data_IF_222298555738
#
_entry.id   IF_222298555738
#
_cell.length_a   1.000
_cell.length_b   1.000
_cell.length_c   1.000
_cell.angle_alpha   90.00
_cell.angle_beta   90.00
_cell.angle_gamma   90.00
#
_symmetry.space_group_name_H-M   'P 1'
#
loop_
_entity.id
_entity.type
_entity.pdbx_description
1 polymer ?
#
# COMPACT_ATOMS: atom_id res chain seq x y z
N UNK A 1 -40.90 5.83 -31.13
CA UNK A 1 -39.12 5.94 -30.54
C UNK A 1 -39.03 6.11 -28.99
N UNK A 2 -38.57 5.00 -28.30
CA UNK A 2 -38.53 4.72 -26.68
C UNK A 2 -37.02 5.46 -26.54
N UNK A 3 -37.06 6.04 -25.73
CA UNK A 3 -35.47 6.83 -25.20
C UNK A 3 -35.04 5.92 -24.00
N UNK A 4 -34.04 5.23 -24.76
CA UNK A 4 -32.87 4.56 -24.16
C UNK A 4 -32.23 4.61 -22.68
N UNK A 5 -32.53 4.77 -21.15
CA UNK A 5 -32.24 5.18 -20.40
C UNK A 5 -30.92 4.63 -20.29
N UNK A 6 -29.98 5.83 -19.90
CA UNK A 6 -28.31 5.65 -19.89
C UNK A 6 -28.50 4.49 -18.49
N UNK A 7 -27.51 3.70 -18.95
CA UNK A 7 -27.26 3.09 -17.40
C UNK A 7 -26.32 3.62 -16.91
N UNK A 8 -26.11 4.08 -15.58
CA UNK A 8 -25.57 4.69 -14.66
C UNK A 8 -24.51 3.98 -14.40
N UNK A 9 -23.37 3.45 -14.78
CA UNK A 9 -22.53 2.61 -14.27
C UNK A 9 -21.77 3.39 -12.81
N UNK A 10 -23.17 3.25 -12.29
CA UNK A 10 -22.11 3.62 -10.37
C UNK A 10 -21.44 1.87 -9.79
N UNK A 11 -20.08 2.13 -9.17
CA UNK A 11 -19.50 1.30 -9.11
C UNK A 11 -20.35 0.68 -7.73
N UNK A 12 -21.63 -0.43 -7.81
CA UNK A 12 -21.70 -0.54 -6.73
C UNK A 12 -20.42 -1.80 -6.04
N UNK A 13 -20.65 -2.23 -4.66
CA UNK A 13 -21.15 -2.37 -3.52
C UNK A 13 -19.83 -2.26 -2.35
N UNK A 14 -19.94 -0.98 -1.55
CA UNK A 14 -19.67 -1.20 -0.08
C UNK A 14 -19.56 -2.62 0.72
N UNK A 15 -19.06 -3.67 0.07
CA UNK A 15 -19.33 -4.79 0.58
C UNK A 15 -18.40 -5.12 1.77
N UNK A 16 -19.09 -5.13 2.67
CA UNK A 16 -18.34 -5.98 4.30
C UNK A 16 -17.05 -7.22 3.72
N UNK A 17 -15.66 -6.64 3.59
CA UNK A 17 -14.85 -7.78 3.43
C UNK A 17 -14.21 -7.57 4.57
N UNK A 18 -14.13 -8.98 5.04
CA UNK A 18 -12.92 -9.25 6.13
C UNK A 18 -11.76 -9.77 5.17
N UNK A 19 -10.27 -9.27 5.67
CA UNK A 19 -9.23 -9.99 5.14
C UNK A 19 -8.25 -10.59 6.42
N UNK A 20 -8.49 -11.90 7.18
CA UNK A 20 -8.04 -11.79 8.22
C UNK A 20 -8.35 -11.82 9.85
N UNK A 21 -9.69 -11.63 9.40
CA UNK A 21 -10.42 -10.26 10.70
C UNK A 21 -10.13 -8.67 10.72
N UNK A 22 -9.74 -8.40 9.83
CA UNK A 22 -9.56 -6.68 9.66
C UNK A 22 -10.67 -6.11 8.46
N UNK A 23 -11.40 -6.02 9.23
CA UNK A 23 -12.55 -5.40 8.16
C UNK A 23 -12.06 -4.01 6.80
N UNK A 24 -12.08 -4.74 6.01
CA UNK A 24 -11.81 -3.57 4.63
C UNK A 24 -12.71 -2.27 4.84
N UNK A 25 -12.35 -1.17 4.58
CA UNK A 25 -12.98 -0.13 4.32
C UNK A 25 -13.29 -0.06 3.00
N UNK A 26 -12.60 -0.07 2.24
CA UNK A 26 -13.26 -0.02 0.68
C UNK A 26 -12.67 -1.42 0.38
N UNK A 27 -13.38 -1.55 -0.68
CA UNK A 27 -14.10 -3.29 -1.50
C UNK A 27 -13.91 -2.86 -3.11
N UNK A 28 -13.35 -2.87 -4.07
CA UNK A 28 -13.30 -2.85 -5.36
C UNK A 28 -13.42 -4.28 -6.65
N UNK A 29 -13.90 -4.33 -7.12
CA UNK A 29 -13.66 -5.06 -8.51
C UNK A 29 -13.72 -4.77 -9.72
N UNK A 30 -12.66 -4.46 -10.19
CA UNK A 30 -12.56 -3.56 -11.64
C UNK A 30 -12.51 -4.56 -12.36
N UNK A 31 -13.48 -4.85 -13.70
CA UNK A 31 -13.38 -6.00 -14.07
C UNK A 31 -11.85 -5.76 -15.57
N UNK A 32 -11.63 -4.56 -15.44
CA UNK A 32 -10.03 -4.59 -16.19
C UNK A 32 -9.08 -5.00 -15.84
N UNK A 33 -9.08 -5.09 -14.84
CA UNK A 33 -7.63 -5.70 -13.87
C UNK A 33 -8.12 -7.29 -13.67
N UNK A 34 -9.04 -7.54 -13.53
CA UNK A 34 -9.72 -9.06 -12.78
C UNK A 34 -8.91 -9.70 -14.12
N UNK A 35 -8.02 -10.92 -13.59
CA UNK A 35 -7.51 -11.65 -14.37
C UNK A 35 -8.53 -12.79 -14.95
N UNK A 36 -8.63 -13.21 -16.20
CA UNK A 36 -9.42 -14.01 -16.93
C UNK A 36 -9.74 -15.36 -16.58
N UNK A 37 -8.35 -15.96 -16.29
CA UNK A 37 -8.50 -17.46 -16.22
C UNK A 37 -8.95 -17.33 -15.15
N UNK A 38 -9.07 -19.05 -14.72
CA UNK A 38 -9.71 -19.22 -13.32
C UNK A 38 -8.31 -19.75 -12.51
N UNK A 39 -8.53 -19.74 -10.94
CA UNK A 39 -7.50 -19.10 -10.24
C UNK A 39 -7.83 -19.18 -8.61
N UNK A 40 -7.64 -19.22 -7.74
CA UNK A 40 -7.11 -18.93 -6.12
C UNK A 40 -7.86 -17.23 -6.50
N UNK A 41 -7.11 -16.54 -7.13
CA UNK A 41 -7.51 -14.98 -7.14
C UNK A 41 -9.28 -14.60 -7.74
N UNK A 42 -9.86 -15.88 -8.55
CA UNK A 42 -11.30 -15.25 -9.23
C UNK A 42 -12.41 -15.04 -7.94
N UNK A 43 -11.58 -15.00 -6.47
CA UNK A 43 -12.99 -14.49 -5.56
C UNK A 43 -12.40 -13.04 -4.75
N UNK A 44 -10.91 -12.92 -5.61
CA UNK A 44 -10.43 -11.82 -4.78
C UNK A 44 -10.57 -10.03 -5.74
N UNK A 45 -10.61 -9.23 -4.72
CA UNK A 45 -10.71 -7.98 -4.76
C UNK A 45 -9.89 -6.86 -5.77
N UNK A 46 -9.92 -6.29 -6.21
CA UNK A 46 -8.65 -5.79 -7.21
C UNK A 46 -8.50 -4.51 -6.56
N UNK A 47 -8.99 -3.86 -5.23
CA UNK A 47 -8.42 -3.30 -4.62
C UNK A 47 -8.76 -3.39 -3.09
N UNK A 48 -8.30 -3.44 -1.99
CA UNK A 48 -8.70 -3.42 -0.64
C UNK A 48 -8.30 -1.91 -0.46
N UNK A 49 -8.99 -1.30 0.62
CA UNK A 49 -8.01 -0.39 1.46
C UNK A 49 -8.77 -0.56 3.28
N UNK A 50 -7.84 -0.67 3.99
CA UNK A 50 -7.81 -0.77 5.57
C UNK A 50 -7.11 0.83 6.32
N UNK A 51 -7.62 0.94 7.65
CA UNK A 51 -6.70 1.34 8.71
C UNK A 51 -5.47 0.57 9.70
N UNK A 52 -4.89 0.25 9.33
CA UNK A 52 -3.92 -1.01 10.17
C UNK A 52 -4.17 -0.62 11.66
N UNK A 53 -4.84 -1.43 12.60
CA UNK A 53 -5.61 -1.12 14.54
C UNK A 53 -4.74 -0.73 14.80
N UNK A 54 -3.28 -1.46 14.93
CA UNK A 54 -2.69 -1.15 15.66
C UNK A 54 -1.20 -0.25 15.44
N UNK A 55 -0.82 0.40 14.36
CA UNK A 55 -0.40 1.82 13.94
C UNK A 55 -1.01 2.96 13.60
N UNK A 56 -2.84 2.48 13.10
CA UNK A 56 -3.49 3.37 12.51
C UNK A 56 -2.98 4.34 11.54
N UNK A 57 -1.99 3.24 10.44
CA UNK A 57 -1.36 3.78 9.24
C UNK A 57 -2.76 2.94 8.42
N UNK A 58 -3.07 3.88 7.42
CA UNK A 58 -3.60 3.99 6.04
C UNK A 58 -2.75 2.88 5.15
N UNK A 59 -3.15 1.40 4.93
CA UNK A 59 -3.36 0.19 4.14
C UNK A 59 -4.24 0.43 2.94
N UNK A 60 -3.50 -0.15 1.93
CA UNK A 60 -3.83 -0.69 0.38
C UNK A 60 -3.41 -1.88 -0.10
N UNK A 61 -4.06 -2.80 -0.49
CA UNK A 61 -3.98 -3.92 -1.48
C UNK A 61 -4.55 -3.24 -2.96
N UNK A 62 -3.79 -3.47 -4.33
CA UNK A 62 -4.07 -3.00 -5.20
C UNK A 62 -3.41 -3.93 -6.19
N UNK A 63 -4.30 -4.69 -6.79
CA UNK A 63 -4.11 -5.21 -8.72
C UNK A 63 -3.16 -4.66 -9.68
N UNK A 64 -2.25 -4.91 -10.35
CA UNK A 64 -1.49 -3.81 -10.87
C UNK A 64 -2.00 -4.07 -12.79
N UNK A 65 -2.04 -3.54 -13.58
CA UNK A 65 -2.69 -3.61 -14.88
C UNK A 65 -1.64 -4.95 -15.53
N UNK A 66 -1.20 -5.39 -14.77
CA UNK A 66 -0.34 -7.00 -15.02
C UNK A 66 -0.74 -7.95 -14.57
N UNK A 67 -2.06 -7.99 -13.72
CA UNK A 67 -2.93 -8.97 -12.97
C UNK A 67 -1.60 -9.66 -11.68
N UNK A 68 -0.72 -8.75 -11.30
CA UNK A 68 -0.49 -9.46 -9.99
C UNK A 68 -0.48 -8.44 -9.03
N UNK A 69 -0.64 -8.66 -7.35
CA UNK A 69 -1.02 -7.68 -6.17
C UNK A 69 -0.21 -6.70 -5.80
N UNK A 70 -0.50 -5.50 -5.75
CA UNK A 70 0.63 -4.56 -4.87
C UNK A 70 0.08 -4.19 -3.69
N UNK A 71 0.87 -3.38 -2.22
CA UNK A 71 0.65 -3.66 -1.13
C UNK A 71 0.89 -2.23 -0.84
N UNK A 72 0.27 -1.51 -0.81
CA UNK A 72 0.70 0.26 0.11
C UNK A 72 0.67 0.63 1.43
N UNK A 73 1.38 1.25 2.14
CA UNK A 73 1.30 2.12 3.37
C UNK A 73 1.20 3.28 3.31
N UNK A 74 0.74 4.47 4.36
CA UNK A 74 0.63 5.26 3.73
C UNK A 74 1.47 5.80 5.16
N UNK A 75 2.35 6.79 5.29
CA UNK A 75 2.97 7.84 6.56
C UNK A 75 2.37 9.34 6.28
N UNK A 76 2.18 10.25 7.39
CA UNK A 76 1.52 11.65 7.47
C UNK A 76 3.10 12.46 7.63
N UNK A 77 2.54 13.97 7.29
CA UNK A 77 3.70 14.79 6.91
C UNK A 77 4.43 14.96 8.11
N UNK A 78 4.24 14.61 9.11
CA UNK A 78 5.06 14.48 10.41
C UNK A 78 6.06 13.09 10.79
N UNK A 79 5.86 12.33 9.58
CA UNK A 79 7.04 11.19 9.96
C UNK A 79 7.95 11.17 9.38
N UNK A 80 9.00 10.67 9.89
CA UNK A 80 10.72 11.09 9.24
C UNK A 80 10.77 11.02 8.02
N UNK A 81 10.15 9.49 7.65
CA UNK A 81 10.10 8.95 6.37
C UNK A 81 9.16 9.63 5.18
N UNK A 82 8.38 10.52 5.49
CA UNK A 82 7.86 11.50 4.54
C UNK A 82 8.24 11.96 3.55
N UNK A 83 8.32 11.79 2.10
CA UNK A 83 9.01 12.62 1.07
C UNK A 83 9.99 11.75 0.46
N UNK A 84 10.37 10.97 1.30
CA UNK A 84 11.44 9.64 1.14
C UNK A 84 10.89 8.79 -0.28
N UNK A 85 12.09 9.07 -0.81
CA UNK A 85 11.82 7.43 -2.13
C UNK A 85 12.28 6.58 -1.74
N UNK A 86 11.60 5.49 -2.08
CA UNK A 86 11.83 3.70 -1.23
C UNK A 86 13.17 3.35 -1.70
N UNK A 87 14.03 3.70 -2.52
CA UNK A 87 15.65 3.74 -2.72
C UNK A 87 16.43 4.55 -1.93
N UNK A 88 15.62 5.76 -1.31
CA UNK A 88 16.56 6.65 0.14
C UNK A 88 15.63 6.26 1.35
N UNK A 89 15.15 5.03 1.76
CA UNK A 89 15.32 4.53 2.79
C UNK A 89 16.01 3.63 3.24
N UNK A 90 16.78 4.01 4.08
CA UNK A 90 17.96 2.51 4.50
C UNK A 90 17.70 1.10 4.20
N UNK A 91 18.28 0.62 3.82
CA UNK A 91 18.19 -1.30 4.31
C UNK A 91 18.02 -1.27 5.87
N UNK A 92 17.04 -2.21 6.26
CA UNK A 92 17.39 -2.86 7.86
C UNK A 92 16.34 -1.81 8.12
N UNK A 93 16.05 -0.46 8.04
CA UNK A 93 14.82 0.31 8.44
C UNK A 93 13.38 -0.39 7.82
N UNK A 94 12.96 -0.70 6.53
CA UNK A 94 12.13 -1.48 6.22
C UNK A 94 12.54 -3.07 5.24
N UNK A 95 12.06 -4.04 5.98
CA UNK A 95 11.96 -4.97 4.80
C UNK A 95 10.50 -5.69 4.36
N UNK A 96 10.21 -5.66 3.18
CA UNK A 96 9.20 -6.41 2.50
C UNK A 96 9.39 -6.95 1.46
N UNK A 97 8.67 -7.93 1.55
CA UNK A 97 8.59 -8.48 -0.54
C UNK A 97 9.17 -7.80 -1.57
N UNK A 98 10.26 -8.01 -2.20
CA UNK A 98 11.26 -7.27 -2.87
C UNK A 98 11.65 -6.36 -2.64
N UNK A 99 11.37 -5.40 -1.79
CA UNK A 99 11.47 -4.18 -1.36
C UNK A 99 10.89 -3.30 -1.85
N UNK A 100 11.08 -2.12 -1.50
CA UNK A 100 10.18 -0.59 -1.40
C UNK A 100 10.53 -0.47 -3.34
N UNK A 101 9.46 -0.64 -3.97
CA UNK A 101 9.67 -0.11 -5.42
C UNK A 101 8.32 1.07 -6.00
N UNK A 102 7.75 1.45 -4.60
CA UNK A 102 6.92 2.81 -4.79
C UNK A 102 6.96 3.72 -3.45
N UNK A 103 6.74 4.84 -4.33
CA UNK A 103 7.16 6.12 -2.76
C UNK A 103 6.81 7.34 -3.42
N UNK A 104 5.21 7.60 -3.17
CA UNK A 104 4.87 9.22 -4.25
C UNK A 104 3.75 9.58 -2.93
N UNK A 105 3.34 10.92 -2.94
CA UNK A 105 2.11 11.23 -2.53
C UNK A 105 1.03 10.57 -3.41
N UNK A 106 -0.35 10.76 -2.57
CA UNK A 106 -1.56 10.32 -3.59
C UNK A 106 -2.34 10.65 -4.37
N UNK A 107 -2.09 9.92 -5.23
CA UNK A 107 -2.62 10.13 -6.78
C UNK A 107 -4.35 10.90 -6.73
N UNK A 108 -4.52 11.74 -6.53
CA UNK A 108 -5.88 12.82 -6.19
C UNK A 108 -6.63 12.42 -7.78
N UNK A 109 -5.99 12.24 -8.75
CA UNK A 109 -6.82 12.42 -10.08
C UNK A 109 -6.96 11.54 -10.67
N UNK A 110 -6.39 9.97 -10.50
CA UNK A 110 -7.24 8.49 -10.72
C UNK A 110 -8.37 8.32 -9.92
N UNK A 111 -8.99 7.53 -11.12
CA UNK A 111 -10.37 7.04 -10.29
C UNK A 111 -10.20 6.11 -8.57
N UNK A 112 -10.61 6.32 -7.83
CA UNK A 112 -10.70 5.56 -6.10
C UNK A 112 -10.63 3.98 -6.52
N UNK A 113 -10.87 3.23 -7.43
CA UNK A 113 -10.88 1.92 -7.79
C UNK A 113 -9.81 1.95 -7.83
N UNK A 114 -8.49 2.38 -8.65
CA UNK A 114 -7.17 2.06 -9.37
C UNK A 114 -6.30 2.77 -8.51
N UNK A 115 -7.07 4.09 -7.72
CA UNK A 115 -5.95 4.93 -7.42
C UNK A 115 -5.33 4.65 -6.35
N UNK A 116 -3.92 5.17 -5.90
CA UNK A 116 -3.70 4.70 -4.70
C UNK A 116 -3.90 6.15 -4.10
N UNK A 117 -4.76 6.40 -3.12
CA UNK A 117 -5.25 7.49 -2.48
C UNK A 117 -6.19 7.21 -1.25
N UNK A 118 -6.35 8.06 -0.31
CA UNK A 118 -6.76 8.08 0.81
C UNK A 118 -7.65 6.89 1.18
N UNK A 119 -7.80 6.21 2.25
CA UNK A 119 -8.86 5.49 2.44
C UNK A 119 -9.96 6.63 3.35
N UNK A 120 -11.12 5.95 2.89
CA UNK A 120 -12.40 7.43 3.01
C UNK A 120 -12.51 7.65 4.69
N UNK A 121 -12.16 8.21 5.36
CA UNK A 121 -12.48 8.17 6.71
C UNK A 121 -13.82 9.47 6.55
N UNK A 122 -14.69 9.35 7.12
CA UNK A 122 -16.21 9.56 7.42
C UNK A 122 -16.02 10.80 8.42
N UNK A 123 -14.50 11.44 8.61
CA UNK A 123 -14.25 12.57 9.48
C UNK A 123 -13.13 13.55 8.70
N UNK A 124 -12.54 12.93 7.91
CA UNK A 124 -11.48 13.64 7.34
C UNK A 124 -11.70 14.62 6.21
N UNK A 125 -11.34 15.76 6.27
CA UNK A 125 -11.34 16.67 4.74
C UNK A 125 -10.74 16.49 3.45
N UNK A 126 -11.01 16.62 2.50
CA UNK A 126 -10.55 16.19 1.58
C UNK A 126 -9.49 16.95 0.94
N UNK A 127 -8.82 18.30 1.94
CA UNK A 127 -7.76 19.19 1.64
C UNK A 127 -6.43 18.47 2.29
N UNK A 128 -5.40 18.75 1.32
CA UNK A 128 -3.50 18.40 1.54
C UNK A 128 -3.15 17.05 0.99
N UNK A 129 -2.55 16.82 0.80
CA UNK A 129 -1.09 16.11 0.38
C UNK A 129 -0.87 15.37 1.49
N UNK A 130 -1.41 14.93 2.67
CA UNK A 130 -1.40 14.76 4.03
C UNK A 130 -0.83 13.41 3.90
N UNK A 131 -0.70 12.31 3.01
CA UNK A 131 -0.08 11.16 2.89
C UNK A 131 1.13 10.55 1.58
N UNK A 132 2.07 10.37 2.44
CA UNK A 132 2.95 9.46 1.11
C UNK A 132 3.34 7.99 1.82
N UNK A 133 2.70 7.68 0.26
CA UNK A 133 2.47 5.93 0.26
C UNK A 133 3.61 5.25 -0.15
N UNK A 134 3.92 4.60 0.72
CA UNK A 134 5.02 3.49 0.43
C UNK A 134 4.56 1.94 0.10
N UNK A 135 5.20 1.61 -1.15
CA UNK A 135 4.56 0.62 -1.78
C UNK A 135 5.68 -0.76 -2.08
N UNK A 136 5.15 -1.60 -2.82
CA UNK A 136 5.78 -3.09 -3.12
C UNK A 136 4.69 -3.84 -3.95
N UNK A 137 5.36 -4.96 -5.00
CA UNK A 137 4.83 -5.48 -5.95
C UNK A 137 5.13 -6.91 -5.82
N UNK A 138 4.40 -7.36 -5.83
CA UNK A 138 4.23 -9.18 -5.59
C UNK A 138 4.34 -9.18 -7.35
N UNK A 139 5.25 -8.66 -8.31
CA UNK A 139 5.44 -9.11 -9.96
C UNK A 139 6.80 -9.54 -9.81
N UNK A 140 7.31 -9.82 -8.78
CA UNK A 140 8.95 -10.47 -8.96
C UNK A 140 9.00 -11.86 -10.35
N UNK A 141 9.92 -12.04 -10.07
CA UNK A 141 10.19 -13.44 -10.95
C UNK A 141 9.82 -14.87 -10.50
N UNK A 142 10.01 -14.79 -9.21
CA UNK A 142 9.14 -15.57 -8.49
C UNK A 142 7.87 -15.88 -7.91
N UNK A 143 7.11 -14.77 -8.36
CA UNK A 143 5.45 -14.77 -8.23
C UNK A 143 4.99 -15.21 -9.74
N UNK A 144 3.98 -15.99 -9.16
CA UNK A 144 3.43 -16.30 -10.41
C UNK A 144 1.85 -15.14 -10.50
N UNK A 145 2.19 -14.54 -11.46
CA UNK A 145 1.10 -13.84 -12.54
C UNK A 145 0.08 -14.37 -13.27
N UNK A 146 -1.04 -14.46 -12.87
CA UNK A 146 -2.73 -14.90 -13.34
C UNK A 146 -2.81 -15.11 -15.03
N UNK A 147 -2.43 -15.87 -15.76
CA UNK A 147 -2.59 -15.80 -17.12
C UNK A 147 -1.05 -15.07 -18.01
N UNK A 148 -0.10 -14.63 -17.14
CA UNK A 148 1.23 -14.23 -17.90
C UNK A 148 1.80 -14.88 -18.32
N UNK A 149 1.78 -16.12 -19.50
CA UNK A 149 2.60 -16.94 -19.78
C UNK A 149 4.06 -16.64 -20.68
N UNK A 150 4.42 -15.69 -20.57
CA UNK A 150 5.43 -15.11 -21.13
C UNK A 150 6.42 -14.98 -19.16
N UNK A 151 5.74 -14.14 -18.28
CA UNK A 151 6.51 -14.26 -16.87
C UNK A 151 6.99 -15.63 -16.54
N UNK A 152 6.16 -16.54 -16.47
CA UNK A 152 5.77 -17.48 -16.11
C UNK A 152 7.10 -18.34 -17.36
N UNK A 153 7.37 -17.97 -18.25
CA UNK A 153 8.59 -18.49 -19.24
C UNK A 153 9.85 -18.27 -18.59
N UNK A 154 9.81 -16.89 -18.46
CA UNK A 154 10.99 -16.39 -17.43
C UNK A 154 11.64 -17.50 -16.82
N UNK A 155 10.64 -17.57 -15.36
CA UNK A 155 11.04 -18.16 -14.56
C UNK A 155 11.06 -19.47 -14.06
N UNK A 156 10.63 -20.09 -15.75
CA UNK A 156 11.06 -21.71 -16.24
C UNK A 156 12.83 -21.65 -16.56
N UNK A 157 13.08 -20.76 -17.76
CA UNK A 157 14.16 -20.62 -18.06
C UNK A 157 15.56 -20.19 -16.78
N UNK A 158 15.04 -19.39 -15.78
CA UNK A 158 15.69 -19.62 -14.81
C UNK A 158 15.97 -20.74 -13.74
N UNK A 159 14.78 -21.79 -13.81
CA UNK A 159 14.88 -23.02 -12.85
C UNK A 159 14.34 -22.19 -11.86
N UNK A 160 13.51 -21.52 -11.78
CA UNK A 160 12.53 -20.68 -10.30
C UNK A 160 11.29 -21.29 -10.47
N UNK A 161 10.85 -21.67 -9.05
CA UNK A 161 9.44 -21.74 -8.88
C UNK A 161 8.71 -20.62 -9.09
N UNK A 162 7.70 -20.70 -8.85
CA UNK A 162 6.70 -19.27 -8.73
C UNK A 162 5.28 -19.70 -8.04
N UNK A 163 5.30 -18.80 -6.69
CA UNK A 163 3.91 -18.85 -5.88
C UNK A 163 2.85 -17.50 -5.84
N UNK A 164 1.72 -18.26 -6.10
CA UNK A 164 1.02 -16.95 -5.84
C UNK A 164 0.43 -16.28 -4.83
N UNK A 165 1.20 -15.02 -4.80
CA UNK A 165 0.95 -13.84 -3.62
C UNK A 165 -0.77 -13.37 -3.39
N UNK A 166 -1.49 -14.16 -2.72
CA UNK A 166 -2.70 -13.49 -2.33
C UNK A 166 -3.12 -12.24 -1.43
N UNK A 167 -4.16 -12.13 -1.32
CA UNK A 167 -4.35 -10.61 -0.26
C UNK A 167 -4.13 -11.46 1.00
N UNK A 168 -4.19 -12.40 1.13
CA UNK A 168 -3.41 -12.88 2.71
C UNK A 168 -2.10 -11.96 3.17
N UNK A 169 -1.27 -12.93 1.74
CA UNK A 169 0.33 -12.74 1.75
C UNK A 169 0.03 -11.16 2.01
N UNK A 170 -0.29 -10.63 1.11
CA UNK A 170 -0.13 -8.90 0.89
C UNK A 170 -0.77 -8.27 2.16
N UNK A 171 -1.71 -8.66 2.74
CA UNK A 171 -2.19 -8.24 4.00
C UNK A 171 -1.50 -8.65 5.04
N UNK A 172 -0.57 -9.57 5.45
CA UNK A 172 0.42 -9.84 6.32
C UNK A 172 1.61 -8.47 6.32
N UNK A 173 2.14 -8.78 4.85
CA UNK A 173 3.34 -7.69 4.43
C UNK A 173 2.93 -6.07 4.68
N UNK A 174 2.09 -6.03 4.63
CA UNK A 174 1.56 -4.50 4.51
C UNK A 174 1.28 -4.53 6.29
N UNK A 175 0.60 -5.03 7.26
CA UNK A 175 0.90 -4.85 8.10
C UNK A 175 2.16 -4.93 9.34
N UNK A 176 3.48 -5.83 8.54
CA UNK A 176 4.87 -5.57 8.67
C UNK A 176 5.42 -4.17 8.34
N UNK A 177 4.88 -3.64 6.84
CA UNK A 177 5.64 -2.76 6.84
C UNK A 177 4.97 -1.29 7.53
N UNK A 178 3.60 -1.26 8.04
CA UNK A 178 3.16 -0.49 8.87
C UNK A 178 3.73 -0.05 10.09
N UNK A 179 4.05 -1.53 11.15
CA UNK A 179 4.68 -1.81 12.52
C UNK A 179 5.91 -1.48 12.15
N UNK A 180 6.99 -1.39 11.16
CA UNK A 180 8.03 -1.32 10.67
C UNK A 180 8.36 0.66 10.68
N UNK A 181 7.14 1.09 9.85
CA UNK A 181 7.21 2.76 9.64
C UNK A 181 6.91 3.05 11.17
N UNK A 182 5.87 2.57 11.98
CA UNK A 182 5.72 3.16 12.99
C UNK A 182 6.80 3.38 13.90
N UNK A 183 7.66 2.08 14.19
CA UNK A 183 8.99 2.47 14.94
C UNK A 183 10.12 3.24 14.32
N UNK A 184 9.91 3.08 13.11
CA UNK A 184 10.63 4.54 12.55
C UNK A 184 10.31 5.99 13.41
N UNK A 185 8.73 6.31 13.17
CA UNK A 185 8.87 7.46 13.86
C UNK A 185 9.03 7.57 15.43
N UNK A 186 8.58 7.07 16.27
CA UNK A 186 9.03 6.58 17.38
C UNK A 186 10.11 6.72 18.31
N UNK A 187 11.12 6.28 17.01
CA UNK A 187 12.76 5.94 17.30
C UNK A 187 13.05 7.66 16.84
N UNK A 188 12.63 8.50 16.55
CA UNK A 188 13.10 9.50 16.40
C UNK A 188 12.67 10.42 17.38
N UNK A 189 11.94 10.49 17.85
CA UNK A 189 11.25 11.04 19.30
C UNK A 189 11.57 10.87 20.19
N UNK A 190 12.54 10.01 20.36
CA UNK A 190 13.17 8.93 21.42
C UNK A 190 14.80 10.10 21.46
N UNK A 191 14.84 10.27 20.56
CA UNK A 191 16.46 10.75 19.65
C UNK A 191 16.42 12.70 19.76
N UNK A 192 15.35 13.31 20.17
CA UNK A 192 14.95 14.48 20.57
C UNK A 192 14.87 15.12 21.62
N UNK A 193 14.30 14.00 22.03
CA UNK A 193 13.78 14.25 23.52
C UNK A 193 14.73 13.81 24.53
N UNK A 194 15.63 13.22 24.61
CA UNK A 194 16.63 12.33 25.57
C UNK A 194 17.93 13.30 24.96
N UNK A 195 18.35 14.58 24.51
CA UNK A 195 19.42 15.26 24.41
C UNK A 195 19.23 16.74 25.18
N UNK A 196 19.92 16.67 26.68
CA UNK A 196 20.32 17.70 27.95
C UNK A 196 20.77 19.16 26.99
N UNK A 197 19.84 19.40 26.59
CA UNK A 197 20.38 20.96 26.13
C UNK A 197 21.65 21.64 27.38
N UNK A 198 22.85 21.01 26.96
CA UNK A 198 24.14 21.36 27.49
C UNK A 198 24.41 23.28 27.21
N UNK A 199 23.93 24.01 28.46
CA UNK A 199 23.93 25.14 28.81
C UNK A 199 24.91 25.87 27.93
N UNK A 200 24.59 26.57 26.42
CA UNK A 200 25.20 27.68 25.97
C UNK A 200 25.66 28.79 26.82
N UNK A 201 25.78 28.79 28.57
CA UNK A 201 26.23 30.31 29.16
C UNK A 201 27.46 30.05 29.60
N UNK A 202 28.32 30.16 28.85
CA UNK A 202 29.66 30.21 29.41
C UNK A 202 30.60 30.99 28.49
N UNK A 203 30.12 32.25 28.41
CA UNK A 203 30.84 33.19 27.44
C UNK A 203 30.93 34.74 27.59
N UNK A 204 29.94 35.05 29.26
CA UNK A 204 29.78 36.33 30.13
C UNK A 204 30.77 36.15 31.48
N UNK A 205 31.84 35.82 30.90
CA UNK A 205 32.96 36.05 32.30
C UNK A 205 34.24 35.70 32.10
N UNK A 206 34.91 36.53 31.11
CA UNK A 206 36.03 36.71 31.70
C UNK A 206 36.96 37.63 30.69
#
# INVERSE_FOLDING_TARGET
MAKRAKQTNLPMVRAERGVVGQQMATVYHVPALTPKVSGPWSCEADKLAWTDAATRLPCIIRRSTHGFLCGYVAVGAGHPLFGFRGDAVPAGIVTVHGGLDYASPCDHRAPEETSICHVPDRHATREGINQWWFGFSCGQVTDLIPGDGAHAGEAQQLGLDQEYRDERYLFEQCTGLAAQLAAAAERQVWTIADHPRENRDREQRR
#
